data_IF_631437592997
#
_entry.id   IF_631437592997
#
_cell.length_a   1.000
_cell.length_b   1.000
_cell.length_c   1.000
_cell.angle_alpha   90.00
_cell.angle_beta   90.00
_cell.angle_gamma   90.00
#
_symmetry.space_group_name_H-M   'P 1'
#
loop_
_entity.id
_entity.type
_entity.pdbx_description
1 polymer ?
#
# COMPACT_ATOMS: atom_id res chain seq x y z
N UNK A 1 0.98 -16.78 -12.63
CA UNK A 1 0.42 -15.35 -11.84
C UNK A 1 1.85 -14.87 -11.05
N UNK A 2 1.68 -13.27 -10.86
CA UNK A 2 3.28 -12.82 -10.22
C UNK A 2 2.73 -12.23 -9.27
N UNK A 3 4.10 -12.62 -8.25
CA UNK A 3 3.63 -11.86 -7.08
C UNK A 3 5.12 -10.94 -6.90
N UNK A 4 4.65 -9.75 -6.41
CA UNK A 4 5.87 -8.83 -5.92
C UNK A 4 5.99 -8.74 -4.72
N UNK A 5 7.10 -9.52 -4.72
CA UNK A 5 8.09 -9.19 -3.19
C UNK A 5 8.39 -8.01 -2.44
N UNK A 6 8.26 -6.94 -2.87
CA UNK A 6 7.73 -5.71 -2.12
C UNK A 6 6.64 -4.99 -1.82
N UNK A 7 5.55 -5.60 -1.91
CA UNK A 7 4.25 -5.80 -2.16
C UNK A 7 3.10 -6.73 -1.62
N UNK A 8 3.72 -7.83 -1.97
CA UNK A 8 3.02 -8.96 -1.59
C UNK A 8 1.80 -8.95 -2.63
N UNK A 9 1.43 -7.88 -3.65
CA UNK A 9 0.25 -8.09 -4.38
C UNK A 9 0.31 -9.33 -5.72
N UNK A 10 -0.59 -9.73 -6.01
CA UNK A 10 -0.45 -10.49 -7.15
C UNK A 10 -0.58 -9.90 -8.55
N UNK A 11 -0.37 -10.24 -9.82
CA UNK A 11 -0.68 -10.09 -10.73
C UNK A 11 -1.04 -11.34 -11.69
N UNK A 12 -2.23 -11.06 -12.45
CA UNK A 12 -2.38 -12.06 -13.54
C UNK A 12 -2.46 -11.46 -14.76
N UNK A 13 -1.59 -11.72 -15.11
CA UNK A 13 -0.12 -11.64 -16.59
C UNK A 13 -1.31 -12.77 -17.49
N UNK A 14 -1.82 -12.33 -18.61
CA UNK A 14 -2.29 -13.59 -20.06
C UNK A 14 -0.78 -13.51 -20.75
N UNK A 15 -0.02 -12.68 -20.51
CA UNK A 15 1.79 -12.56 -21.02
C UNK A 15 2.89 -12.78 -20.17
N UNK A 16 4.16 -12.69 -20.75
CA UNK A 16 5.18 -12.79 -19.75
C UNK A 16 5.11 -11.89 -18.47
N UNK A 17 6.20 -12.04 -17.70
CA UNK A 17 6.69 -11.41 -16.40
C UNK A 17 6.31 -9.99 -16.83
N UNK A 18 5.66 -9.03 -16.01
CA UNK A 18 5.98 -7.36 -16.62
C UNK A 18 7.16 -6.65 -15.88
N UNK A 19 7.77 -6.00 -16.54
CA UNK A 19 8.85 -5.25 -16.32
C UNK A 19 8.76 -3.86 -14.50
N UNK A 20 7.68 -3.87 -14.72
CA UNK A 20 7.33 -3.31 -13.12
C UNK A 20 6.13 -4.02 -12.72
N UNK A 21 6.41 -4.12 -11.28
CA UNK A 21 4.70 -3.77 -10.36
C UNK A 21 3.61 -3.33 -11.30
N UNK A 22 2.27 -3.80 -11.35
CA UNK A 22 1.26 -3.04 -11.83
C UNK A 22 0.77 -1.73 -10.24
N UNK A 23 1.16 -2.44 -9.68
CA UNK A 23 0.53 -1.74 -8.12
C UNK A 23 1.37 -1.13 -7.53
N UNK A 24 3.00 -1.01 -6.95
CA UNK A 24 3.50 -0.60 -6.62
C UNK A 24 4.99 0.13 -7.20
N UNK A 25 5.11 -0.61 -8.76
CA UNK A 25 5.76 -0.02 -9.56
C UNK A 25 7.26 -0.41 -9.34
N UNK A 26 7.55 -1.25 -8.24
CA UNK A 26 8.49 -2.05 -7.57
C UNK A 26 9.45 -2.43 -9.20
N UNK A 27 10.78 -2.96 -9.00
CA UNK A 27 10.96 -3.26 -10.49
C UNK A 27 11.32 -5.10 -11.01
N UNK A 28 11.16 -5.48 -11.98
CA UNK A 28 10.80 -6.95 -12.55
C UNK A 28 11.47 -7.74 -11.50
N UNK A 29 12.97 -7.27 -11.01
CA UNK A 29 13.82 -8.24 -10.25
C UNK A 29 13.30 -9.09 -8.91
N UNK A 30 11.95 -7.96 -8.62
CA UNK A 30 11.11 -8.13 -7.51
C UNK A 30 9.94 -9.01 -7.45
N UNK A 31 9.55 -9.23 -8.94
CA UNK A 31 7.90 -10.19 -9.60
C UNK A 31 8.90 -11.67 -9.25
N UNK A 32 8.31 -12.48 -8.46
CA UNK A 32 8.32 -13.89 -8.72
C UNK A 32 6.74 -14.83 -9.03
N UNK A 33 7.49 -15.82 -9.52
CA UNK A 33 5.93 -17.05 -9.79
C UNK A 33 5.30 -16.81 -8.55
N UNK A 34 4.02 -17.34 -9.09
CA UNK A 34 3.61 -17.60 -7.27
C UNK A 34 3.84 -18.76 -6.35
N UNK A 35 3.87 -19.63 -7.42
CA UNK A 35 4.38 -21.20 -6.80
C UNK A 35 5.98 -20.53 -5.91
N UNK A 36 6.71 -19.82 -6.35
CA UNK A 36 8.01 -19.36 -5.64
C UNK A 36 7.81 -18.30 -4.51
N UNK A 37 6.23 -17.53 -4.26
CA UNK A 37 6.28 -16.60 -3.14
C UNK A 37 6.15 -17.43 -1.79
N UNK A 38 6.87 -16.85 -1.06
CA UNK A 38 6.41 -17.25 0.74
C UNK A 38 5.69 -16.45 0.76
N UNK A 39 4.87 -16.31 1.59
CA UNK A 39 3.98 -15.06 2.35
C UNK A 39 3.80 -15.52 3.57
N UNK A 40 4.70 -16.85 4.07
CA UNK A 40 5.20 -17.32 5.48
C UNK A 40 6.61 -16.36 6.20
N UNK A 41 6.38 -15.34 6.18
CA UNK A 41 7.50 -14.45 7.27
C UNK A 41 8.17 -13.46 6.46
N UNK A 42 7.98 -13.28 5.06
CA UNK A 42 8.52 -12.02 4.97
C UNK A 42 8.18 -10.35 5.14
N UNK A 43 7.54 -10.79 6.24
CA UNK A 43 6.75 -9.35 6.67
C UNK A 43 7.13 -9.32 7.85
N UNK A 44 7.58 -10.60 9.05
CA UNK A 44 8.12 -10.49 10.06
C UNK A 44 9.69 -10.37 10.23
N UNK A 45 9.77 -9.07 10.37
CA UNK A 45 10.85 -8.54 10.53
C UNK A 45 11.22 -7.60 12.46
N UNK A 46 12.39 -7.58 12.84
CA UNK A 46 13.02 -7.55 14.50
C UNK A 46 13.03 -5.67 13.79
N UNK A 47 11.97 -5.09 14.65
CA UNK A 47 12.19 -3.42 14.51
C UNK A 47 12.78 -3.07 15.45
N UNK A 48 13.23 -2.25 15.71
CA UNK A 48 13.91 -1.53 16.60
C UNK A 48 13.61 -0.33 16.78
N UNK A 49 13.66 0.53 17.93
CA UNK A 49 12.61 1.55 18.41
C UNK A 49 12.61 2.96 17.07
N UNK A 50 13.73 2.85 16.93
CA UNK A 50 13.59 4.36 15.26
C UNK A 50 12.62 3.56 14.31
N UNK A 51 13.12 2.20 13.63
CA UNK A 51 11.94 1.31 12.87
C UNK A 51 10.91 1.57 12.73
N UNK A 52 10.48 0.82 14.03
CA UNK A 52 9.16 1.18 14.83
C UNK A 52 8.00 2.56 14.98
N UNK A 53 9.24 3.28 15.05
CA UNK A 53 8.42 4.94 14.55
C UNK A 53 8.36 5.34 13.74
N UNK A 54 9.13 4.81 12.21
CA UNK A 54 9.11 5.34 11.33
C UNK A 54 8.06 4.49 10.68
N UNK A 55 7.61 2.52 10.74
CA UNK A 55 6.97 2.22 10.17
C UNK A 55 5.50 3.03 11.23
N UNK A 56 4.82 3.37 12.42
CA UNK A 56 3.78 3.79 12.83
C UNK A 56 3.90 5.32 11.78
N UNK A 57 4.52 6.23 11.56
CA UNK A 57 4.38 7.50 11.17
C UNK A 57 4.25 7.13 9.63
N UNK A 58 4.61 5.92 8.91
CA UNK A 58 4.67 5.59 7.56
C UNK A 58 3.28 5.11 7.29
N UNK A 59 2.59 4.24 8.35
CA UNK A 59 1.06 3.86 8.51
C UNK A 59 0.34 5.30 8.81
N UNK A 60 0.43 5.81 9.41
CA UNK A 60 -0.23 7.16 9.57
C UNK A 60 -0.52 8.15 8.29
N UNK A 61 0.78 7.98 7.73
CA UNK A 61 0.39 8.76 6.27
C UNK A 61 -0.30 8.17 4.87
N UNK A 62 -0.37 6.61 5.05
CA UNK A 62 -0.63 6.22 3.60
C UNK A 62 -2.34 6.57 4.47
N UNK A 63 -3.06 6.00 5.70
CA UNK A 63 -3.77 6.28 6.50
C UNK A 63 -4.67 7.43 5.78
N UNK A 64 -3.93 8.73 5.98
CA UNK A 64 -4.42 9.87 5.60
C UNK A 64 -4.13 10.60 4.48
N UNK A 65 -3.65 9.54 3.40
CA UNK A 65 -3.83 9.67 1.99
C UNK A 65 -4.87 8.99 1.57
N UNK A 66 -4.96 7.47 1.92
CA UNK A 66 -6.38 6.97 1.32
C UNK A 66 -7.24 7.47 2.09
N UNK A 67 -7.55 7.79 2.84
CA UNK A 67 -8.70 8.83 3.13
C UNK A 67 -9.18 10.27 2.48
N UNK A 68 -8.22 10.89 2.24
CA UNK A 68 -7.61 12.25 1.80
C UNK A 68 -8.79 11.67 -0.08
N UNK A 69 -7.71 10.87 -0.67
CA UNK A 69 -8.29 10.38 -2.02
C UNK A 69 -9.78 9.92 -2.08
N UNK A 70 -9.94 9.29 -1.11
CA UNK A 70 -11.60 8.61 -1.16
C UNK A 70 -12.62 9.77 -1.01
N UNK A 71 -11.69 10.90 0.30
CA UNK A 71 -12.64 11.71 -0.09
C UNK A 71 -13.19 12.63 -1.30
N UNK A 72 -11.88 13.03 -1.95
CA UNK A 72 -11.61 14.00 -3.22
C UNK A 72 -12.38 13.24 -4.49
N UNK A 73 -11.65 12.12 -4.16
CA UNK A 73 -12.66 11.25 -5.58
C UNK A 73 -14.57 11.26 -5.72
N UNK A 74 -15.18 11.77 -4.10
CA UNK A 74 -16.52 11.62 -3.87
C UNK A 74 -16.95 13.44 -4.62
N UNK A 75 -15.78 14.51 -4.43
CA UNK A 75 -16.09 15.61 -4.69
C UNK A 75 -15.29 16.24 -6.04
N UNK A 76 -14.33 15.68 -6.77
CA UNK A 76 -14.70 16.23 -7.87
C UNK A 76 -14.95 15.90 -9.07
N UNK A 77 -15.28 16.73 -10.25
CA UNK A 77 -16.93 16.25 -10.71
C UNK A 77 -16.15 15.84 -12.29
N UNK A 78 -15.09 15.89 -13.01
CA UNK A 78 -14.45 15.35 -13.66
C UNK A 78 -13.87 13.22 -13.54
N UNK A 79 -14.30 12.89 -14.93
CA UNK A 79 -14.50 11.64 -14.94
C UNK A 79 -13.18 10.86 -14.31
N UNK A 80 -12.09 11.50 -14.91
CA UNK A 80 -11.09 10.82 -15.18
C UNK A 80 -10.32 11.97 -13.58
N UNK A 81 -10.16 12.84 -13.17
CA UNK A 81 -10.05 13.07 -11.69
C UNK A 81 -10.69 12.18 -10.70
N UNK A 82 -11.81 11.54 -10.71
CA UNK A 82 -12.66 10.60 -9.97
C UNK A 82 -12.04 9.21 -10.05
N UNK A 83 -11.53 8.74 -11.02
CA UNK A 83 -10.93 7.60 -11.39
C UNK A 83 -9.32 7.67 -10.46
N UNK A 84 -8.57 8.22 -10.90
CA UNK A 84 -7.32 8.91 -10.80
C UNK A 84 -7.34 9.03 -9.08
N UNK A 85 -8.30 9.25 -8.50
CA UNK A 85 -8.52 9.51 -7.16
C UNK A 85 -8.82 8.12 -6.05
N UNK A 86 -9.65 7.66 -7.00
CA UNK A 86 -10.09 6.08 -6.37
C UNK A 86 -9.06 5.26 -6.61
N UNK A 87 -7.78 5.40 -7.47
CA UNK A 87 -6.94 4.01 -7.42
C UNK A 87 -6.05 4.66 -6.53
N UNK A 88 -5.50 6.02 -6.19
CA UNK A 88 -4.84 6.49 -5.38
C UNK A 88 -5.39 6.04 -3.86
N UNK A 89 -6.47 6.24 -3.68
CA UNK A 89 -6.86 5.60 -2.41
C UNK A 89 -6.79 4.15 -2.27
N UNK A 90 -6.78 3.15 -3.47
CA UNK A 90 -6.68 1.89 -3.34
C UNK A 90 -4.88 1.93 -2.80
N UNK A 91 -4.71 2.03 -3.71
CA UNK A 91 -2.92 1.55 -3.82
C UNK A 91 -2.67 2.39 -1.74
N UNK A 92 -2.61 3.35 -1.36
CA UNK A 92 -2.46 4.21 -0.08
C UNK A 92 -2.82 3.02 0.79
N UNK A 93 -4.27 2.35 0.39
CA UNK A 93 -5.03 1.46 1.09
C UNK A 93 -4.32 0.30 1.39
N UNK A 94 -3.34 -0.36 0.11
CA UNK A 94 -2.54 -1.42 -0.19
C UNK A 94 -1.41 -1.51 0.94
N UNK A 95 -1.36 0.00 0.19
CA UNK A 95 0.23 -0.06 1.81
C UNK A 95 0.20 0.70 3.28
N UNK A 96 -0.56 0.93 3.65
CA UNK A 96 -1.21 0.55 4.57
C UNK A 96 -1.53 -0.91 5.63
N UNK A 97 -1.64 -1.59 4.73
CA UNK A 97 -2.36 -3.38 4.41
C UNK A 97 -0.66 -3.73 4.89
N UNK A 98 0.57 -2.79 4.29
CA UNK A 98 1.61 -3.84 4.81
C UNK A 98 2.56 -3.26 5.88
N UNK A 99 2.07 -2.08 6.27
CA UNK A 99 2.75 -1.40 7.66
C UNK A 99 2.02 -2.33 8.52
N UNK A 100 0.47 -2.53 8.57
CA UNK A 100 0.11 -3.56 9.25
C UNK A 100 0.51 -4.97 9.66
N UNK A 101 0.87 -5.37 8.39
CA UNK A 101 2.17 -7.03 8.94
C UNK A 101 2.78 -6.74 9.46
N UNK A 102 4.08 -5.86 9.06
CA UNK A 102 5.06 -5.24 9.59
C UNK A 102 5.03 -4.86 11.20
N UNK A 103 3.76 -4.19 11.51
CA UNK A 103 3.56 -3.44 13.37
C UNK A 103 2.99 -4.57 13.91
N UNK A 104 2.96 -5.73 13.33
CA UNK A 104 1.43 -6.97 13.73
C UNK A 104 0.58 -6.55 14.69
N UNK A 105 0.25 -5.66 13.77
CA UNK A 105 -1.02 -5.14 14.35
C UNK A 105 -2.52 -5.99 13.56
N UNK A 106 -3.51 -6.22 14.91
CA UNK A 106 -4.92 -6.30 14.48
C UNK A 106 -5.63 -5.98 13.09
N UNK A 107 -5.71 -4.53 13.64
CA UNK A 107 -6.12 -3.92 12.36
C UNK A 107 -6.06 -2.52 12.02
N UNK A 108 -6.66 -1.77 11.41
CA UNK A 108 -5.82 -0.40 10.97
C UNK A 108 -6.42 0.82 11.45
N UNK A 109 -6.69 1.39 11.71
CA UNK A 109 -7.23 2.68 12.72
C UNK A 109 -7.64 3.78 11.56
N UNK A 110 -8.70 3.44 10.84
CA UNK A 110 -8.61 4.15 9.54
C UNK A 110 -9.65 5.74 10.07
N UNK A 111 -8.70 6.58 11.05
CA UNK A 111 -8.75 8.01 11.51
C UNK A 111 -7.90 8.53 11.46
N UNK A 112 -8.02 9.65 10.92
CA UNK A 112 -7.07 10.96 10.75
C UNK A 112 -6.26 11.48 11.89
N UNK A 113 -4.50 11.29 12.00
CA UNK A 113 -4.09 11.82 12.91
C UNK A 113 -4.75 13.16 13.28
N UNK A 114 -4.91 13.48 14.49
CA UNK A 114 -5.67 14.65 14.99
C UNK A 114 -4.58 16.31 15.26
N UNK A 115 -3.24 15.42 14.58
CA UNK A 115 -2.17 16.48 14.11
C UNK A 115 -2.49 16.78 12.30
N UNK A 116 -3.41 16.33 11.51
CA UNK A 116 -3.07 16.43 10.09
C UNK A 116 -4.61 17.14 9.37
N UNK A 117 -5.58 17.49 10.84
CA UNK A 117 -6.41 18.16 10.11
C UNK A 117 -6.47 19.37 9.53
N UNK A 118 -5.31 20.10 9.71
CA UNK A 118 -4.96 21.69 9.43
C UNK A 118 -4.11 21.25 7.66
N UNK A 119 -4.23 20.17 6.76
CA UNK A 119 -3.48 20.24 5.49
C UNK A 119 -4.91 20.05 4.78
N UNK A 120 -5.57 20.29 4.83
CA UNK A 120 -7.04 20.21 4.24
C UNK A 120 -8.35 21.26 4.25
#
# INVERSE_FOLDING_TARGET
>A
VWVCKICGEAYISTTNKPARCPFCGAYEKYLVDSKEYDDTGDWDVELNETDKANAEKALGVEVSNALFYKCSAKKVKEIDGKKLFKILAKVESEHASVWKKILKLDKIKWELPINYVLLL
#
